data_IF_183096978881
#
_entry.id   IF_183096978881
#
_cell.length_a   1.000
_cell.length_b   1.000
_cell.length_c   1.000
_cell.angle_alpha   90.00
_cell.angle_beta   90.00
_cell.angle_gamma   90.00
#
_symmetry.space_group_name_H-M   'P 1'
#
loop_
_entity.id
_entity.type
_entity.pdbx_description
1 polymer ?
#
# COMPACT_ATOMS: atom_id res chain seq x y z
N UNK A 1 10.80 -6.96 -17.46
CA UNK A 1 10.05 -7.45 -16.84
C UNK A 1 9.29 -6.48 -16.34
N UNK A 2 8.16 -7.04 -15.88
CA UNK A 2 6.79 -6.04 -15.48
C UNK A 2 6.67 -5.76 -14.51
N UNK A 3 7.62 -4.40 -13.92
CA UNK A 3 6.96 -3.67 -12.83
C UNK A 3 5.37 -4.22 -12.01
N UNK A 4 4.93 -4.58 -10.97
CA UNK A 4 3.84 -4.64 -10.01
C UNK A 4 3.63 -3.18 -10.36
N UNK A 5 3.75 -2.44 -10.25
CA UNK A 5 3.69 -0.61 -9.60
C UNK A 5 3.12 -0.55 -10.90
N UNK A 6 3.56 -0.45 -12.19
CA UNK A 6 2.82 -0.03 -13.19
C UNK A 6 1.92 -0.44 -13.83
N UNK A 7 1.35 -1.70 -13.25
CA UNK A 7 -0.20 -2.31 -13.27
C UNK A 7 -0.90 -1.78 -12.59
N UNK A 8 -0.59 -1.12 -11.47
CA UNK A 8 -1.14 -0.64 -10.57
C UNK A 8 -2.17 0.80 -9.89
N UNK A 9 -3.50 1.05 -9.99
CA UNK A 9 -3.23 2.58 -10.19
C UNK A 9 -3.48 2.98 -8.28
N UNK A 10 -2.43 3.63 -7.92
CA UNK A 10 -2.49 4.03 -6.37
C UNK A 10 -2.93 5.27 -6.83
N UNK A 11 -3.70 5.62 -5.97
CA UNK A 11 -4.83 6.92 -5.59
C UNK A 11 -3.59 7.86 -4.75
N UNK A 12 -4.02 9.41 -4.35
CA UNK A 12 -3.28 9.96 -3.78
C UNK A 12 -3.38 9.95 -2.16
N UNK A 13 -3.00 9.68 -0.91
CA UNK A 13 -3.49 9.78 0.10
C UNK A 13 -4.73 10.20 0.54
N UNK A 14 -5.28 9.16 1.41
CA UNK A 14 -7.03 9.81 1.53
C UNK A 14 -6.90 10.59 2.79
N UNK A 15 -6.00 10.90 3.61
CA UNK A 15 -6.15 11.83 4.38
C UNK A 15 -5.39 12.76 4.18
N UNK A 16 -4.20 13.40 3.24
CA UNK A 16 -3.65 14.30 3.25
C UNK A 16 -3.54 14.98 1.84
N UNK A 17 -4.19 14.33 0.92
CA UNK A 17 -3.54 14.86 -0.92
C UNK A 17 -2.34 14.31 -0.90
N UNK A 18 -1.37 13.38 -0.53
CA UNK A 18 0.04 13.76 -0.38
C UNK A 18 0.30 12.21 -1.48
N UNK A 19 1.66 12.38 -1.77
CA UNK A 19 2.35 10.84 -2.65
C UNK A 19 1.76 9.95 -1.84
N UNK A 20 1.70 8.87 -2.63
CA UNK A 20 1.19 7.46 -2.27
C UNK A 20 2.12 6.19 -2.82
N UNK A 21 2.60 5.13 -2.20
CA UNK A 21 3.91 4.60 -2.58
C UNK A 21 4.07 3.12 -1.93
N UNK A 22 3.78 2.22 -2.89
CA UNK A 22 3.58 0.86 -2.55
C UNK A 22 5.16 0.05 -2.40
N UNK A 23 5.17 -0.58 -1.05
CA UNK A 23 6.61 -0.83 -0.23
C UNK A 23 6.24 -2.46 -0.32
N UNK A 24 7.50 -3.08 -0.63
CA UNK A 24 7.42 -4.68 -0.08
C UNK A 24 8.33 -4.99 1.10
N UNK A 25 7.51 -5.41 1.86
CA UNK A 25 8.24 -5.51 3.21
C UNK A 25 8.82 -7.25 3.32
N UNK A 26 10.00 -7.03 3.16
CA UNK A 26 11.14 -8.10 3.13
C UNK A 26 10.71 -9.00 2.25
N UNK A 27 10.20 -9.16 1.39
CA UNK A 27 10.09 -10.17 0.29
C UNK A 27 8.71 -11.02 0.83
N UNK A 28 7.72 -11.27 1.52
CA UNK A 28 6.56 -11.40 2.54
C UNK A 28 5.47 -10.75 2.13
N UNK A 29 5.64 -9.32 2.26
CA UNK A 29 4.20 -8.51 2.05
C UNK A 29 3.95 -7.39 1.49
N UNK A 30 3.20 -6.46 0.79
CA UNK A 30 3.12 -5.50 0.64
C UNK A 30 1.82 -4.25 1.41
N UNK A 31 2.58 -3.09 1.59
CA UNK A 31 1.91 -1.63 2.26
C UNK A 31 2.15 -1.09 0.77
N UNK A 32 0.95 0.08 1.63
CA UNK A 32 0.95 1.54 0.71
C UNK A 32 1.59 2.46 1.83
N UNK A 33 2.17 3.40 1.62
CA UNK A 33 2.77 4.40 2.45
C UNK A 33 2.33 5.82 1.77
N UNK A 34 1.46 6.85 2.81
CA UNK A 34 2.20 8.63 2.55
C UNK A 34 3.25 8.72 2.80
N UNK A 35 3.61 9.39 1.87
CA UNK A 35 5.39 10.06 2.24
C UNK A 35 4.76 11.27 2.98
N UNK A 36 4.06 12.07 2.72
CA UNK A 36 3.78 13.51 3.70
C UNK A 36 3.37 13.40 4.89
N UNK A 37 2.52 12.62 5.05
CA UNK A 37 1.84 12.42 6.44
C UNK A 37 1.77 11.11 7.63
N UNK A 38 2.55 10.22 6.38
CA UNK A 38 3.02 8.91 7.12
C UNK A 38 2.26 7.64 7.52
N UNK A 39 0.98 7.78 7.10
CA UNK A 39 -0.27 6.73 7.00
C UNK A 39 -0.12 5.94 6.48
N UNK A 40 -0.25 4.60 6.35
CA UNK A 40 0.36 3.66 5.85
C UNK A 40 -0.98 2.35 5.59
N UNK A 41 -1.24 1.61 4.34
CA UNK A 41 -2.49 0.17 4.58
C UNK A 41 -1.74 -0.51 5.66
N UNK A 42 -2.98 -1.62 5.99
CA UNK A 42 -2.07 -2.59 6.72
C UNK A 42 -1.25 -3.92 5.34
N UNK A 43 -0.53 -3.96 5.86
CA UNK A 43 0.32 -5.15 5.23
C UNK A 43 -0.26 -6.25 4.68
N UNK A 44 -0.26 -6.40 3.57
CA UNK A 44 -0.63 -8.01 3.31
C UNK A 44 0.03 -8.86 2.22
N UNK A 45 0.04 -9.54 3.32
CA UNK A 45 0.81 -10.81 3.10
C UNK A 45 0.81 -11.91 1.91
N UNK A 46 1.76 -12.61 1.36
CA UNK A 46 1.49 -13.05 0.23
C UNK A 46 3.11 -14.45 0.90
N UNK A 47 2.80 -15.76 0.19
CA UNK A 47 3.86 -16.81 0.40
C UNK A 47 4.29 -17.51 -0.95
N UNK A 48 3.86 -16.68 -1.80
CA UNK A 48 4.70 -17.34 -3.36
C UNK A 48 4.41 -16.29 -4.02
N UNK A 49 5.20 -16.62 -5.68
CA UNK A 49 5.51 -16.11 -6.28
C UNK A 49 4.00 -15.20 -7.01
N UNK A 50 2.96 -16.40 -7.02
CA UNK A 50 1.69 -15.96 -8.06
C UNK A 50 0.68 -15.45 -6.91
N UNK A 51 0.98 -14.86 -5.78
CA UNK A 51 0.21 -14.45 -4.70
C UNK A 51 0.56 -12.99 -4.75
N UNK A 52 1.85 -12.83 -5.24
CA UNK A 52 2.43 -11.17 -5.19
C UNK A 52 1.42 -10.37 -5.77
N UNK A 53 1.30 -10.77 -7.16
CA UNK A 53 0.25 -9.61 -7.79
C UNK A 53 -1.17 -9.38 -7.14
N UNK A 54 -1.82 -10.33 -6.43
CA UNK A 54 -2.92 -10.24 -5.52
C UNK A 54 -2.57 -9.79 -4.25
N UNK A 55 -1.97 -9.96 -4.17
CA UNK A 55 -1.61 -9.27 -2.87
C UNK A 55 -1.25 -7.83 -3.00
N UNK A 56 -0.38 -7.23 -3.89
CA UNK A 56 -0.45 -5.80 -4.24
C UNK A 56 -1.59 -5.21 -4.77
N UNK A 57 -2.20 -5.81 -6.05
CA UNK A 57 -3.90 -5.26 -5.90
C UNK A 57 -4.53 -5.27 -4.48
N UNK A 58 -4.74 -6.06 -3.58
CA UNK A 58 -5.54 -5.99 -2.88
C UNK A 58 -5.07 -5.00 -1.51
N UNK A 59 -3.54 -4.41 -1.25
CA UNK A 59 -2.98 -3.65 -0.79
C UNK A 59 -3.79 -2.29 -1.13
N UNK A 60 -3.63 -1.61 -2.51
CA UNK A 60 -3.92 -0.95 -2.91
C UNK A 60 -5.05 -0.60 -3.07
N UNK A 61 -6.03 -1.59 -3.25
CA UNK A 61 -7.84 -1.56 -3.33
C UNK A 61 -8.10 -1.10 -1.86
N UNK A 62 -7.31 -2.04 -0.91
CA UNK A 62 -7.89 -1.07 0.26
C UNK A 62 -7.16 0.38 0.84
N UNK A 63 -5.94 0.55 0.18
CA UNK A 63 -5.43 1.98 -0.06
C UNK A 63 -6.49 3.33 -0.64
N UNK A 64 -7.03 2.51 -1.95
CA UNK A 64 -7.67 3.75 -2.99
C UNK A 64 -9.05 3.52 -2.35
N UNK A 65 -9.61 2.43 -1.17
CA UNK A 65 -10.88 2.79 -0.23
C UNK A 65 -10.77 3.34 1.27
N UNK A 66 -9.48 4.30 0.86
CA UNK A 66 -9.75 4.88 2.31
C UNK A 66 -9.31 4.13 3.73
N UNK A 67 -8.62 2.79 3.46
CA UNK A 67 -8.20 1.44 4.88
C UNK A 67 -7.03 1.72 5.08
N UNK A 68 -6.69 3.03 5.81
CA UNK A 68 -5.49 3.43 5.86
C UNK A 68 -4.82 3.15 7.57
N UNK A 69 -4.17 3.51 7.92
CA UNK A 69 -3.87 3.39 9.68
C UNK A 69 -3.37 5.08 9.89
N UNK A 70 -3.40 5.71 10.83
CA UNK A 70 -3.15 6.59 10.73
C UNK A 70 -1.76 7.04 12.09
N UNK A 71 -0.52 7.13 11.44
CA UNK A 71 0.82 7.57 12.43
C UNK A 71 0.79 8.70 13.61
N UNK A 72 -0.38 9.52 13.49
CA UNK A 72 -0.52 10.50 14.72
C UNK A 72 -0.82 9.47 16.10
N UNK A 73 0.25 9.43 17.08
CA UNK A 73 0.07 9.21 18.25
C UNK A 73 -0.92 9.95 19.43
N UNK A 74 -2.04 9.58 19.36
CA UNK A 74 -3.07 10.34 20.18
C UNK A 74 -3.91 10.86 19.87
N UNK A 75 -5.02 9.89 19.98
CA UNK A 75 -6.33 10.81 20.71
C UNK A 75 -6.44 9.86 22.88
#
# INVERSE_FOLDING_TARGET
>A
MMDIEEMLEIHDCPLCDGGSLLEEESGCGYYVMCLDCGCHSVTIDFHSEEERLEAAKKTVMLWNAGKVISSHPGE
#
